data_IF_163076898694
#
_entry.id   IF_163076898694
#
_cell.length_a   1.000
_cell.length_b   1.000
_cell.length_c   1.000
_cell.angle_alpha   90.00
_cell.angle_beta   90.00
_cell.angle_gamma   90.00
#
_symmetry.space_group_name_H-M   'P 1'
#
loop_
_entity.id
_entity.type
_entity.pdbx_description
1 polymer ?
#
# COMPACT_ATOMS: atom_id res chain seq x y z
N UNK A 1 -11.24 -15.96 9.87
CA UNK A 1 -11.36 -14.79 10.36
C UNK A 1 -12.30 -13.57 10.13
N UNK A 2 -12.87 -13.15 11.44
CA UNK A 2 -13.82 -11.60 11.02
C UNK A 2 -13.57 -10.78 10.33
N UNK A 3 -11.97 -10.35 10.08
CA UNK A 3 -10.92 -9.58 9.08
C UNK A 3 -11.14 -10.08 7.63
N UNK A 4 -10.91 -11.56 7.43
CA UNK A 4 -10.93 -12.38 6.20
C UNK A 4 -12.46 -11.97 5.79
N UNK A 5 -13.44 -12.25 6.68
CA UNK A 5 -14.74 -12.36 5.97
C UNK A 5 -15.70 -10.94 5.50
N UNK A 6 -15.13 -9.74 6.53
CA UNK A 6 -15.62 -8.76 6.04
C UNK A 6 -14.59 -8.28 4.74
N UNK A 7 -12.97 -8.33 4.61
CA UNK A 7 -12.47 -8.31 3.47
C UNK A 7 -13.27 -9.04 2.11
N UNK A 8 -13.03 -10.43 2.28
CA UNK A 8 -14.37 -11.16 0.97
C UNK A 8 -15.32 -10.34 0.91
N UNK A 9 -15.89 -9.88 1.90
CA UNK A 9 -17.31 -9.09 1.21
C UNK A 9 -17.22 -7.58 0.84
N UNK A 10 -16.48 -7.18 0.95
CA UNK A 10 -15.81 -6.03 0.30
C UNK A 10 -15.58 -6.30 -1.48
N UNK A 11 -14.91 -7.28 -1.24
CA UNK A 11 -14.10 -8.04 -2.97
C UNK A 11 -15.42 -7.87 -3.71
N UNK A 12 -16.12 -8.87 -3.02
CA UNK A 12 -17.23 -8.86 -3.48
C UNK A 12 -18.06 -7.75 -4.35
N UNK A 13 -18.02 -6.86 -3.56
CA UNK A 13 -19.25 -5.22 -3.62
C UNK A 13 -18.28 -4.57 -4.52
N UNK A 14 -17.06 -4.91 -4.97
CA UNK A 14 -16.81 -3.79 -5.87
C UNK A 14 -17.19 -3.25 -6.84
N UNK A 15 -17.08 -2.10 -7.65
CA UNK A 15 -17.48 -1.95 -9.32
C UNK A 15 -17.28 -2.83 -9.93
N UNK A 16 -17.66 -2.52 -11.26
CA UNK A 16 -17.47 -3.90 -12.32
C UNK A 16 -16.40 -2.45 -12.72
N UNK A 17 -15.90 -1.46 -12.95
CA UNK A 17 -15.41 -0.43 -13.41
C UNK A 17 -15.50 0.90 -12.76
N UNK A 18 -14.50 1.56 -13.04
CA UNK A 18 -14.39 3.10 -12.50
C UNK A 18 -15.47 3.93 -12.73
N UNK A 19 -15.82 3.23 -13.35
CA UNK A 19 -17.56 4.38 -13.51
C UNK A 19 -18.56 3.79 -13.60
N UNK A 20 -19.24 2.33 -13.21
CA UNK A 20 -19.44 1.47 -12.58
C UNK A 20 -20.23 1.86 -11.17
N UNK A 21 -21.44 2.00 -10.84
CA UNK A 21 -22.12 2.23 -9.46
C UNK A 21 -22.88 1.17 -9.14
N UNK A 22 -22.62 -0.24 -9.85
CA UNK A 22 -22.93 -1.35 -9.65
C UNK A 22 -21.77 -2.74 -9.37
N UNK A 23 -21.78 -3.71 -8.88
CA UNK A 23 -20.91 -4.94 -8.46
C UNK A 23 -21.46 -5.71 -9.43
N UNK A 24 -20.50 -6.74 -9.70
CA UNK A 24 -21.03 -7.86 -10.27
C UNK A 24 -22.18 -8.69 -10.37
N UNK A 25 -22.78 -8.41 -9.41
CA UNK A 25 -24.33 -9.22 -9.25
C UNK A 25 -25.12 -8.20 -9.52
N UNK A 26 -24.94 -6.79 -9.88
CA UNK A 26 -26.20 -6.09 -9.93
C UNK A 26 -26.38 -5.01 -8.92
N UNK A 27 -25.96 -5.20 -7.51
CA UNK A 27 -25.83 -4.39 -6.70
C UNK A 27 -25.64 -3.12 -6.65
N UNK A 28 -25.52 -1.99 -5.45
CA UNK A 28 -25.03 -1.09 -5.65
C UNK A 28 -23.28 -1.15 -5.03
N UNK A 29 -22.70 -0.30 -5.43
CA UNK A 29 -21.17 -1.21 -5.68
C UNK A 29 -20.62 -0.19 -4.30
N UNK A 30 -19.89 -1.26 -3.58
CA UNK A 30 -18.97 -0.79 -2.54
C UNK A 30 -18.47 1.00 -2.95
N UNK A 31 -18.71 1.92 -1.72
CA UNK A 31 -18.52 3.58 -2.12
C UNK A 31 -19.12 3.64 -3.00
N UNK A 32 -20.19 3.44 -3.61
CA UNK A 32 -20.70 3.74 -4.92
C UNK A 32 -21.95 5.24 -4.81
N UNK A 33 -22.04 5.75 -3.55
CA UNK A 33 -22.53 6.91 -2.92
C UNK A 33 -21.74 7.74 -1.78
N UNK A 34 -20.69 7.22 -1.64
CA UNK A 34 -19.53 7.92 -1.47
C UNK A 34 -19.11 9.53 -1.72
N UNK A 35 -19.18 10.43 -1.35
CA UNK A 35 -18.59 11.69 -1.83
C UNK A 35 -17.06 11.42 -2.24
N UNK A 36 -16.25 11.04 -1.07
CA UNK A 36 -15.32 10.64 -1.19
C UNK A 36 -14.71 9.86 -2.13
N UNK A 37 -13.42 10.02 -2.84
CA UNK A 37 -12.80 9.19 -3.84
C UNK A 37 -11.73 7.82 -2.75
N UNK A 38 -12.48 6.91 -2.54
CA UNK A 38 -12.26 5.31 -1.70
C UNK A 38 -11.41 4.89 -2.74
N UNK A 39 -11.79 4.62 -4.10
CA UNK A 39 -11.44 3.30 -5.02
C UNK A 39 -10.38 4.42 -5.86
N UNK A 40 -9.38 3.03 -5.86
CA UNK A 40 -7.81 3.81 -6.73
C UNK A 40 -8.11 2.78 -7.86
N UNK A 41 -7.83 3.11 -9.02
CA UNK A 41 -8.11 2.10 -10.28
C UNK A 41 -6.76 2.16 -10.67
N UNK A 42 -6.35 0.26 -11.58
CA UNK A 42 -5.47 0.56 -12.37
C UNK A 42 -5.80 0.00 -13.55
N UNK A 43 -4.62 -0.34 -14.64
CA UNK A 43 -5.08 -1.43 -15.79
C UNK A 43 -4.41 -3.12 -14.64
N UNK A 44 -5.04 -3.88 -15.52
CA UNK A 44 -3.99 -4.91 -14.65
C UNK A 44 -3.15 -5.34 -14.66
N UNK A 45 -1.91 -5.73 -13.72
CA UNK A 45 -0.44 -5.87 -14.28
C UNK A 45 -0.04 -4.50 -14.14
N UNK A 46 -0.42 -3.48 -14.04
CA UNK A 46 0.17 -1.91 -14.40
C UNK A 46 0.60 -1.01 -13.19
N UNK A 47 1.33 -0.12 -13.49
CA UNK A 47 1.98 0.49 -12.57
C UNK A 47 1.16 1.87 -12.19
N UNK A 48 0.29 2.49 -11.79
CA UNK A 48 -1.27 3.45 -11.92
C UNK A 48 0.19 4.71 -11.53
N UNK A 49 1.03 4.50 -10.37
CA UNK A 49 1.71 5.85 -9.66
C UNK A 49 3.15 6.05 -10.74
N UNK A 50 3.98 5.28 -11.02
CA UNK A 50 5.21 5.06 -11.11
C UNK A 50 5.65 6.13 -12.53
N UNK A 51 6.39 7.24 -12.41
CA UNK A 51 6.87 8.39 -12.92
C UNK A 51 5.32 9.43 -13.57
N UNK A 52 4.62 9.46 -12.43
CA UNK A 52 3.36 10.00 -12.38
C UNK A 52 3.43 11.37 -11.24
N UNK A 53 2.79 12.37 -11.59
CA UNK A 53 2.65 13.64 -10.08
C UNK A 53 2.09 12.86 -8.48
N UNK A 54 1.38 11.60 -8.91
CA UNK A 54 0.90 11.27 -7.62
C UNK A 54 2.00 10.75 -6.59
N UNK A 55 1.18 11.92 -5.30
CA UNK A 55 2.08 11.80 -3.79
C UNK A 55 2.81 13.27 -4.23
N UNK A 56 3.03 13.99 -4.69
CA UNK A 56 4.07 15.03 -5.46
C UNK A 56 5.05 14.18 -6.02
N UNK A 57 4.89 13.19 -7.00
CA UNK A 57 5.90 12.74 -7.75
C UNK A 57 7.00 11.73 -7.48
N UNK A 58 6.80 11.60 -5.76
CA UNK A 58 7.69 10.33 -5.00
C UNK A 58 7.76 9.35 -5.69
N UNK A 59 7.09 8.77 -6.24
CA UNK A 59 7.34 7.29 -7.41
C UNK A 59 8.07 7.86 -9.10
N UNK A 60 9.35 8.27 -8.55
CA UNK A 60 10.50 8.57 -9.44
C UNK A 60 10.29 7.69 -10.51
N UNK A 61 10.40 6.47 -11.01
CA UNK A 61 10.30 5.56 -11.40
C UNK A 61 9.32 4.50 -12.19
N UNK A 62 9.10 4.19 -12.91
CA UNK A 62 7.89 3.23 -13.63
C UNK A 62 8.57 1.97 -13.39
N UNK A 63 7.66 0.56 -12.68
CA UNK A 63 7.90 -0.63 -12.70
C UNK A 63 7.79 -1.61 -13.43
N UNK A 64 8.06 -2.50 -14.23
CA UNK A 64 7.66 -3.18 -15.11
C UNK A 64 6.21 -3.72 -15.04
N UNK A 65 5.33 -3.55 -16.62
CA UNK A 65 4.24 -3.81 -16.32
C UNK A 65 4.01 -5.43 -17.35
N UNK A 66 3.64 -6.85 -16.64
CA UNK A 66 3.56 -7.86 -17.47
C UNK A 66 2.60 -7.62 -18.38
N UNK A 67 2.14 -8.68 -19.17
CA UNK A 67 0.84 -8.69 -20.14
C UNK A 67 0.10 -9.46 -19.30
N UNK A 68 -0.96 -8.87 -19.31
CA UNK A 68 -2.52 -9.44 -18.73
C UNK A 68 -2.55 -10.47 -19.25
N UNK A 69 -3.52 -11.97 -18.97
CA UNK A 69 -3.96 -13.27 -19.69
C UNK A 69 -5.03 -12.46 -20.35
N UNK A 70 -5.40 -13.17 -21.57
CA UNK A 70 -6.52 -12.90 -22.37
C UNK A 70 -7.64 -13.06 -21.50
N UNK A 71 -9.00 -11.87 -22.02
CA UNK A 71 -9.85 -11.85 -21.14
C UNK A 71 -9.71 -11.23 -19.69
N UNK A 72 -8.39 -10.54 -19.53
CA UNK A 72 -8.76 -9.72 -18.31
C UNK A 72 -9.57 -8.46 -18.28
N UNK A 73 -9.98 -8.00 -16.89
CA UNK A 73 -10.76 -6.90 -17.00
C UNK A 73 -9.98 -6.00 -17.42
N UNK A 74 -10.47 -4.72 -18.01
CA UNK A 74 -9.77 -3.91 -18.22
C UNK A 74 -9.14 -2.93 -17.31
N UNK A 75 -10.33 -2.71 -16.05
CA UNK A 75 -9.57 -2.34 -15.05
C UNK A 75 -9.95 -3.03 -13.44
N UNK A 76 -8.43 -2.42 -12.29
CA UNK A 76 -9.08 -3.14 -11.51
C UNK A 76 -9.11 -2.47 -10.22
N UNK A 77 -9.05 -2.49 -8.99
CA UNK A 77 -9.23 -1.60 -7.95
C UNK A 77 -8.01 -2.29 -6.99
N UNK A 78 -7.07 -1.28 -7.05
CA UNK A 78 -5.79 -1.98 -6.36
C UNK A 78 -5.79 -1.28 -4.86
N UNK A 79 -6.43 -0.15 -4.70
CA UNK A 79 -6.46 0.10 -3.13
C UNK A 79 -7.46 1.07 -2.71
N UNK A 80 -8.14 0.73 -1.61
CA UNK A 80 -9.49 1.86 -1.12
C UNK A 80 -9.14 1.95 0.09
N UNK A 81 -8.99 3.32 0.07
CA UNK A 81 -9.16 4.36 1.08
C UNK A 81 -10.24 4.49 1.90
N UNK A 82 -9.87 4.51 3.47
CA UNK A 82 -10.88 4.97 4.49
C UNK A 82 -12.12 3.15 4.51
N UNK A 83 -11.01 2.56 4.92
CA UNK A 83 -11.20 0.93 5.02
C UNK A 83 -12.41 0.64 6.11
N UNK A 84 -12.02 1.62 6.92
CA UNK A 84 -12.98 1.66 8.46
C UNK A 84 -13.98 2.01 8.64
N UNK A 85 -14.90 2.47 6.80
CA UNK A 85 -15.95 2.73 6.85
C UNK A 85 -16.99 1.69 6.47
N UNK A 86 -16.22 0.89 6.01
CA UNK A 86 -16.86 -0.45 5.47
C UNK A 86 -16.12 -1.52 6.00
N UNK A 87 -15.81 -1.44 7.18
CA UNK A 87 -15.48 -2.78 7.92
C UNK A 87 -14.79 -2.43 9.31
N UNK A 88 -15.67 -3.39 10.03
CA UNK A 88 -15.77 -3.05 11.73
C UNK A 88 -14.50 -3.88 11.62
N UNK A 89 -14.39 -4.86 11.35
CA UNK A 89 -12.85 -5.66 11.20
C UNK A 89 -11.51 -5.31 11.34
N UNK A 90 -11.78 -4.19 10.19
CA UNK A 90 -10.95 -3.20 9.64
C UNK A 90 -10.35 -2.20 10.91
N UNK A 91 -11.83 -1.53 11.59
CA UNK A 91 -11.66 -1.09 12.49
C UNK A 91 -10.93 -1.54 13.98
N UNK A 92 -11.73 -2.82 14.29
CA UNK A 92 -11.33 -3.41 15.21
C UNK A 92 -9.44 -3.64 14.94
N UNK A 93 -9.09 -3.70 14.24
CA UNK A 93 -7.61 -4.09 13.64
C UNK A 93 -6.74 -2.86 14.05
N UNK A 94 -7.36 -2.24 13.51
CA UNK A 94 -6.67 -0.24 13.51
C UNK A 94 -6.59 -0.18 15.01
N UNK A 95 -7.97 -0.55 15.72
CA UNK A 95 -7.39 0.11 17.80
C UNK A 95 -7.09 -1.06 17.89
N UNK A 96 -6.64 -2.05 17.92
CA UNK A 96 -6.23 -3.61 18.40
C UNK A 96 -5.25 -2.77 19.41
N UNK A 97 -5.52 -3.20 20.85
CA UNK A 97 -4.67 -2.96 21.78
C UNK A 97 -3.25 -3.12 21.77
N UNK A 98 -2.64 -3.85 21.10
CA UNK A 98 -1.13 -4.14 21.44
C UNK A 98 -0.84 -3.67 19.76
N UNK A 99 -1.40 -2.93 18.60
CA UNK A 99 -1.11 -2.05 17.74
C UNK A 99 -1.15 -0.71 18.48
N UNK A 100 -1.96 -0.43 18.92
CA UNK A 100 -1.87 0.79 20.04
C UNK A 100 -0.60 1.20 20.68
N UNK A 101 -0.39 0.28 21.74
CA UNK A 101 0.68 0.70 22.34
C UNK A 101 2.14 0.12 21.50
N UNK A 102 2.08 -0.49 20.71
CA UNK A 102 3.25 -0.74 19.83
C UNK A 102 3.61 0.72 18.95
N UNK A 103 2.27 1.34 18.90
CA UNK A 103 2.30 2.61 18.01
C UNK A 103 3.24 3.58 18.98
N UNK A 104 2.39 3.67 20.16
CA UNK A 104 2.69 4.68 21.13
C UNK A 104 4.54 4.39 21.89
N UNK A 105 4.93 3.10 21.46
CA UNK A 105 6.54 2.48 21.86
C UNK A 105 7.14 3.35 20.80
N UNK A 106 7.17 3.40 19.19
CA UNK A 106 7.53 3.94 18.34
C UNK A 106 7.29 5.38 17.94
N UNK A 107 5.94 6.17 18.15
CA UNK A 107 5.77 7.14 17.62
C UNK A 107 5.58 8.28 18.80
N UNK A 108 5.63 7.85 20.33
CA UNK A 108 5.14 8.51 21.19
C UNK A 108 3.91 8.61 21.95
N UNK A 109 3.78 8.36 23.22
CA UNK A 109 1.97 8.15 23.86
C UNK A 109 1.12 8.99 23.04
N UNK A 110 1.53 10.34 22.67
CA UNK A 110 0.33 11.09 22.00
C UNK A 110 0.34 10.89 20.12
N UNK A 111 1.05 9.94 19.75
CA UNK A 111 1.05 9.68 18.67
C UNK A 111 -0.63 10.01 17.79
N UNK A 112 -0.69 10.28 15.87
CA UNK A 112 -1.49 10.12 15.28
C UNK A 112 -2.36 9.43 14.40
N UNK A 113 -3.29 8.87 14.35
CA UNK A 113 -3.33 7.77 13.30
C UNK A 113 -3.71 8.86 12.15
N UNK A 114 -3.02 8.44 10.67
CA UNK A 114 -2.85 9.45 10.10
C UNK A 114 -3.58 8.40 8.56
N UNK A 115 -3.48 7.45 8.81
CA UNK A 115 -4.18 6.85 7.14
C UNK A 115 -4.56 5.57 7.38
N UNK A 116 -5.85 4.92 6.27
CA UNK A 116 -6.14 3.68 6.52
C UNK A 116 -6.52 3.27 5.06
N UNK A 117 -6.23 2.13 5.07
CA UNK A 117 -6.50 1.49 3.33
C UNK A 117 -6.13 0.26 3.16
N UNK A 118 -7.03 -0.51 1.84
CA UNK A 118 -6.41 -1.49 1.71
C UNK A 118 -6.12 -1.84 0.92
N UNK A 119 -4.86 -2.34 0.69
CA UNK A 119 -3.92 -2.62 -0.79
C UNK A 119 -4.70 -4.26 -1.42
N UNK A 120 -4.82 -4.23 -2.39
CA UNK A 120 -5.54 -5.47 -3.03
C UNK A 120 -4.49 -5.50 -4.43
N UNK A 121 -4.30 -7.36 -4.26
CA UNK A 121 -3.26 -7.70 -5.07
C UNK A 121 -3.99 -9.08 -5.67
N UNK A 122 -5.00 -9.28 -6.46
CA UNK A 122 -5.63 -10.16 -6.91
C UNK A 122 -4.64 -11.28 -7.90
N UNK A 123 -4.61 -12.47 -7.78
CA UNK A 123 -3.91 -13.31 -8.68
C UNK A 123 -3.61 -13.30 -10.57
N UNK A 124 -2.40 -12.96 -10.64
CA UNK A 124 -2.55 -12.66 -12.24
C UNK A 124 -3.02 -11.31 -12.57
N UNK A 125 -3.39 -10.58 -11.50
CA UNK A 125 -4.18 -8.79 -12.14
C UNK A 125 -3.53 -7.88 -10.98
N UNK A 126 -3.20 -8.30 -10.10
CA UNK A 126 -2.28 -7.27 -9.10
C UNK A 126 -1.63 -5.78 -9.70
N UNK A 127 -1.74 -4.91 -9.61
CA UNK A 127 -1.22 -3.67 -9.73
C UNK A 127 0.29 -3.74 -9.34
N UNK A 128 1.81 -3.05 -9.75
CA UNK A 128 2.77 -2.83 -9.11
C UNK A 128 2.20 -1.44 -8.24
N UNK A 129 3.05 -1.20 -7.22
CA UNK A 129 3.58 -0.09 -6.44
C UNK A 129 4.93 0.38 -6.19
N UNK A 130 5.18 1.35 -7.26
CA UNK A 130 6.93 1.91 -7.55
C UNK A 130 7.46 2.09 -6.52
N UNK A 131 8.87 2.25 -6.64
CA UNK A 131 9.42 2.26 -5.92
C UNK A 131 9.47 3.32 -4.99
N UNK A 132 9.39 3.89 -4.18
CA UNK A 132 9.27 5.19 -2.90
C UNK A 132 9.66 5.29 -1.45
N UNK A 133 9.50 6.28 -0.68
CA UNK A 133 9.65 6.33 0.07
C UNK A 133 8.15 7.17 0.64
N UNK A 134 8.17 6.86 2.09
CA UNK A 134 6.91 7.67 2.52
C UNK A 134 7.32 8.74 3.08
N UNK A 135 6.64 9.80 3.50
CA UNK A 135 6.76 10.99 3.66
C UNK A 135 6.99 12.62 3.02
N UNK A 136 5.90 12.70 2.47
CA UNK A 136 5.25 13.48 1.42
C UNK A 136 5.81 15.13 1.70
N UNK A 137 5.59 16.00 3.01
CA UNK A 137 5.94 17.20 3.22
C UNK A 137 7.26 17.40 3.65
N UNK A 138 8.55 16.69 3.74
CA UNK A 138 9.84 17.61 4.00
C UNK A 138 10.90 16.91 3.41
N UNK A 139 10.85 15.88 2.50
CA UNK A 139 11.64 15.60 1.36
C UNK A 139 12.74 16.77 0.84
N UNK A 140 12.04 17.74 -0.21
CA UNK A 140 12.83 18.67 -0.54
C UNK A 140 13.14 20.09 0.81
N UNK A 141 12.66 19.98 2.01
CA UNK A 141 12.74 20.91 2.98
C UNK A 141 14.27 20.78 3.23
N UNK A 142 14.78 22.25 3.36
CA UNK A 142 15.94 22.23 3.93
C UNK A 142 16.66 21.80 5.21
N UNK A 143 15.33 21.74 6.03
CA UNK A 143 15.34 21.30 7.39
C UNK A 143 14.93 19.97 7.87
N UNK A 144 15.06 18.98 5.95
CA UNK A 144 14.97 17.45 6.65
C UNK A 144 16.03 17.02 7.64
N UNK A 145 15.52 16.00 8.52
CA UNK A 145 16.05 15.65 9.13
C UNK A 145 15.88 13.95 9.15
N UNK A 146 16.63 13.39 10.13
CA UNK A 146 16.84 11.77 9.46
C UNK A 146 16.06 11.01 10.63
N UNK A 147 15.38 11.89 11.37
CA UNK A 147 14.79 11.26 12.38
C UNK A 147 13.34 10.62 12.27
N UNK A 148 12.38 10.03 13.29
CA UNK A 148 11.18 9.43 12.65
C UNK A 148 10.30 10.09 12.06
N UNK A 149 9.85 9.65 11.35
CA UNK A 149 8.21 10.77 10.45
C UNK A 149 8.05 9.63 10.70
N UNK A 150 7.52 8.44 11.62
CA UNK A 150 5.87 7.56 11.99
C UNK A 150 6.28 6.43 10.69
N UNK A 151 5.73 5.36 11.44
CA UNK A 151 5.67 3.90 11.24
C UNK A 151 3.54 3.76 10.42
N UNK A 152 4.41 2.89 9.30
CA UNK A 152 3.49 1.92 8.66
C UNK A 152 3.47 0.92 9.05
N UNK A 153 1.75 0.31 9.88
CA UNK A 153 1.31 -1.03 10.26
C UNK A 153 0.83 -1.95 9.22
N UNK A 154 1.32 -2.66 8.66
CA UNK A 154 0.62 -3.76 7.59
C UNK A 154 0.49 -5.05 7.62
N UNK A 155 -0.96 -5.05 8.14
CA UNK A 155 -1.82 -6.34 8.38
C UNK A 155 -1.51 -7.21 7.15
N UNK A 156 -1.21 -8.71 7.07
CA UNK A 156 -1.30 -9.42 5.84
C UNK A 156 -2.64 -10.05 6.08
N UNK A 157 -3.64 -10.38 5.63
CA UNK A 157 -4.42 -10.95 5.69
C UNK A 157 -4.72 -12.45 5.16
N UNK A 158 -3.60 -12.62 3.85
CA UNK A 158 -3.45 -13.94 3.32
C UNK A 158 -2.39 -14.42 3.31
N UNK A 159 -1.47 -13.18 3.63
CA UNK A 159 0.28 -13.36 4.03
C UNK A 159 0.46 -12.68 2.42
N UNK A 160 2.10 -12.78 2.17
CA UNK A 160 2.36 -12.42 1.20
C UNK A 160 3.57 -13.32 1.06
N UNK A 161 4.12 -13.66 -0.43
CA UNK A 161 5.36 -14.16 -0.95
C UNK A 161 6.19 -12.76 -1.77
N UNK A 162 7.54 -13.35 -1.74
CA UNK A 162 8.04 -12.27 -2.79
C UNK A 162 7.61 -12.31 -4.04
N UNK A 163 6.64 -12.74 -4.64
CA UNK A 163 6.27 -12.88 -5.69
C UNK A 163 4.53 -11.61 -5.85
N UNK A 164 4.52 -11.59 -4.99
CA UNK A 164 3.17 -10.21 -4.43
C UNK A 164 3.58 -9.15 -2.88
N UNK A 165 4.29 -9.84 -2.50
CA UNK A 165 5.08 -8.76 -1.04
C UNK A 165 5.50 -7.44 -1.52
N UNK A 166 5.80 -6.73 -0.07
CA UNK A 166 6.59 -5.66 -0.52
C UNK A 166 8.08 -5.57 -0.55
N UNK A 167 8.56 -5.42 -1.23
CA UNK A 167 10.25 -5.60 -1.42
C UNK A 167 10.92 -4.20 -0.47
N UNK A 168 11.70 -3.84 0.23
CA UNK A 168 12.65 -3.06 1.01
C UNK A 168 13.63 -2.85 0.55
N UNK A 169 14.44 -1.52 0.74
CA UNK A 169 15.79 -1.67 0.89
C UNK A 169 16.35 -1.60 2.20
N UNK A 170 16.95 -2.48 2.19
CA UNK A 170 17.53 -2.29 3.85
C UNK A 170 18.68 -1.41 4.25
N UNK A 171 18.06 -0.28 5.54
CA UNK A 171 19.21 0.63 5.77
C UNK A 171 18.65 1.98 5.26
N UNK A 172 17.96 1.72 3.78
CA UNK A 172 17.64 2.94 3.38
C UNK A 172 17.07 4.53 3.78
N UNK A 173 16.51 3.83 5.19
CA UNK A 173 15.41 5.09 6.42
C UNK A 173 16.86 5.89 6.44
N UNK A 174 17.96 5.59 6.94
CA UNK A 174 19.13 6.06 7.52
C UNK A 174 19.90 6.97 6.63
N UNK A 175 19.67 6.95 5.28
CA UNK A 175 20.59 8.14 4.91
C UNK A 175 19.83 9.00 4.15
N UNK A 176 18.65 9.23 4.39
CA UNK A 176 17.41 10.66 3.39
C UNK A 176 16.83 9.82 2.34
N UNK A 177 16.56 11.03 1.67
CA UNK A 177 15.73 11.24 0.48
C UNK A 177 16.96 10.25 -0.70
N UNK A 178 16.62 8.85 -0.67
CA UNK A 178 17.39 8.28 -2.26
C UNK A 178 16.87 8.48 -3.72
N UNK A 179 17.84 9.03 -3.92
CA UNK A 179 17.57 9.12 -5.82
C UNK A 179 17.25 8.04 -7.04
N UNK A 180 16.09 7.52 -6.93
CA UNK A 180 15.83 6.70 -7.13
C UNK A 180 15.78 6.41 -8.84
N UNK A 181 15.90 7.29 -9.69
CA UNK A 181 15.87 7.95 -11.17
C UNK A 181 17.49 7.05 -11.21
N UNK A 182 18.40 8.29 -10.20
CA UNK A 182 19.64 7.62 -10.61
C UNK A 182 20.10 5.59 -9.99
N UNK A 183 19.02 5.49 -9.22
CA UNK A 183 19.23 3.85 -8.39
C UNK A 183 19.48 3.17 -9.93
N UNK A 184 17.84 2.88 -10.55
CA UNK A 184 17.55 2.51 -11.46
C UNK A 184 18.79 2.46 -12.40
N UNK A 185 19.14 3.59 -12.72
CA UNK A 185 19.59 4.02 -14.09
C UNK A 185 21.18 3.28 -13.76
N UNK A 186 21.60 2.91 -12.25
CA UNK A 186 22.84 2.69 -12.20
C UNK A 186 22.87 1.25 -12.15
N UNK A 187 21.83 0.36 -12.07
CA UNK A 187 21.30 -1.59 -11.65
C UNK A 187 20.88 -1.40 -13.35
N UNK A 188 20.26 -0.35 -14.32
CA UNK A 188 19.52 -1.01 -15.38
C UNK A 188 18.50 -1.50 -15.29
N UNK A 189 18.07 -1.37 -13.71
CA UNK A 189 17.10 -2.57 -13.88
C UNK A 189 15.94 -1.69 -12.74
N UNK A 190 14.39 -2.20 -12.27
CA UNK A 190 13.57 -1.88 -11.38
C UNK A 190 14.53 -2.85 -10.47
N UNK A 191 14.46 -4.02 -10.25
CA UNK A 191 14.84 -4.85 -10.26
C UNK A 191 16.03 -5.21 -8.59
N UNK A 192 16.60 -4.42 -7.98
CA UNK A 192 17.26 -4.17 -7.22
C UNK A 192 18.00 -5.24 -6.26
N UNK A 193 19.66 -5.67 -6.59
CA UNK A 193 20.00 -7.13 -5.95
C UNK A 193 20.11 -6.76 -4.34
N UNK A 194 19.67 -5.64 -4.02
CA UNK A 194 20.23 -5.26 -2.31
C UNK A 194 18.61 -5.26 -2.00
N UNK A 195 17.54 -5.19 -2.39
CA UNK A 195 16.12 -5.32 -1.85
C UNK A 195 15.70 -6.60 -1.72
N UNK A 196 15.42 -6.77 -0.32
CA UNK A 196 14.76 -7.96 0.21
C UNK A 196 12.96 -7.69 0.21
N UNK A 197 12.49 -8.92 0.16
CA UNK A 197 11.21 -9.35 -0.27
C UNK A 197 10.50 -9.50 1.32
N UNK A 198 9.59 -8.85 1.89
CA UNK A 198 8.74 -9.22 3.12
C UNK A 198 7.84 -10.15 3.17
N UNK A 199 8.50 -11.12 3.43
CA UNK A 199 7.42 -12.52 3.30
C UNK A 199 6.88 -12.78 4.18
N UNK A 200 5.84 -13.12 4.92
CA UNK A 200 4.75 -12.80 5.85
C UNK A 200 3.36 -14.24 5.59
N UNK A 201 3.26 -14.56 6.76
CA UNK A 201 2.04 -15.63 6.86
C UNK A 201 0.99 -15.13 6.78
N UNK A 202 -0.06 -15.50 6.83
CA UNK A 202 -1.43 -15.18 7.32
C UNK A 202 -2.09 -14.75 8.33
N UNK A 203 -2.34 -13.35 8.71
CA UNK A 203 -2.29 -12.42 10.33
C UNK A 203 -0.81 -12.08 10.16
N UNK A 204 0.26 -12.00 10.08
CA UNK A 204 1.14 -11.18 10.63
C UNK A 204 0.86 -9.87 9.99
N UNK A 205 2.00 -8.85 11.11
CA UNK A 205 1.71 -7.84 10.72
C UNK A 205 3.16 -7.27 10.49
N UNK A 206 3.58 -6.23 9.60
CA UNK A 206 5.32 -5.86 9.43
C UNK A 206 4.87 -4.04 10.12
N UNK A 207 6.08 -4.19 10.60
CA UNK A 207 6.16 -2.66 11.17
C UNK A 207 7.35 -1.90 10.35
N UNK A 208 7.09 -1.11 9.42
CA UNK A 208 8.18 -0.20 8.91
C UNK A 208 8.15 1.19 9.04
N UNK A 209 9.51 1.31 9.22
CA UNK A 209 10.03 3.35 9.52
C UNK A 209 9.05 3.58 7.92
N UNK A 210 8.44 4.88 7.65
CA UNK A 210 7.93 5.56 6.14
C UNK A 210 8.98 6.01 5.58
N UNK A 211 10.02 6.28 6.29
CA UNK A 211 11.33 6.75 5.37
C UNK A 211 12.24 5.83 4.48
N UNK A 212 11.81 4.38 5.03
CA UNK A 212 12.36 2.96 4.30
C UNK A 212 11.90 2.99 2.48
N UNK A 213 13.17 3.05 2.05
CA UNK A 213 12.63 2.76 -0.13
C UNK A 213 11.83 1.54 0.23
N UNK A 214 10.63 1.18 -0.41
CA UNK A 214 9.89 0.21 -0.53
C UNK A 214 9.47 0.90 -1.77
N UNK A 215 8.39 -0.80 -2.27
CA UNK A 215 7.76 -0.77 -3.31
C UNK A 215 7.44 -2.73 -3.47
N UNK A 216 6.59 -3.01 -4.99
CA UNK A 216 6.14 -4.23 -4.55
C UNK A 216 5.25 -3.95 -6.31
N UNK A 217 6.13 -5.36 -7.09
CA UNK A 217 6.17 -5.49 -8.08
C UNK A 217 4.37 -5.92 -8.47
N UNK A 218 4.49 -6.27 -9.84
CA UNK A 218 2.84 -6.91 -10.33
C UNK A 218 2.80 -8.42 -9.70
N UNK A 219 1.40 -8.64 -9.33
CA UNK A 219 1.32 -10.10 -8.56
C UNK A 219 0.73 -10.97 -9.62
N UNK A 220 1.52 -11.73 -9.94
CA UNK A 220 1.88 -12.37 -11.51
C UNK A 220 1.42 -14.23 -10.61
N UNK A 221 1.17 -13.88 -9.75
CA UNK A 221 0.96 -15.57 -9.32
C UNK A 221 -0.67 -15.63 -8.80
N UNK A 222 -0.68 -16.71 -8.25
CA UNK A 222 -1.79 -17.23 -8.35
C UNK A 222 -2.68 -17.27 -6.70
N UNK A 223 -1.84 -16.37 -5.87
CA UNK A 223 -1.99 -16.21 -5.02
C UNK A 223 -2.83 -14.62 -4.57
N UNK A 224 -3.72 -14.38 -3.65
CA UNK A 224 -3.74 -13.33 -3.17
C UNK A 224 -3.12 -12.44 -2.57
N UNK A 225 -2.90 -11.47 -2.66
CA UNK A 225 -2.06 -10.12 -1.44
C UNK A 225 -3.08 -9.06 -1.67
N UNK A 226 -3.42 -9.31 0.28
CA UNK A 226 -4.35 -7.80 1.05
C UNK A 226 -3.59 -7.50 1.97
N UNK A 227 -3.20 -6.51 1.86
CA UNK A 227 -3.15 -5.31 2.85
C UNK A 227 -3.92 -4.69 3.82
N UNK A 228 -3.89 -4.78 5.43
CA UNK A 228 -4.66 -3.31 5.79
C UNK A 228 -3.46 -2.90 6.14
N UNK A 229 -3.41 -1.62 5.69
CA UNK A 229 -2.28 -0.16 5.90
C UNK A 229 -3.03 0.60 7.06
N UNK A 230 -2.15 0.52 8.07
CA UNK A 230 -2.55 1.37 9.14
C UNK A 230 -1.19 2.80 9.10
N UNK A 231 -1.43 3.89 9.28
CA UNK A 231 -0.24 4.80 9.37
C UNK A 231 -0.67 5.43 10.64
N UNK A 232 0.72 5.54 11.65
CA UNK A 232 0.67 6.55 12.49
C UNK A 232 2.06 7.15 12.66
N UNK A 233 1.99 8.86 13.30
CA UNK A 233 2.92 9.90 13.18
C UNK A 233 2.95 10.09 14.52
N UNK A 234 4.32 10.81 14.91
CA UNK A 234 4.53 11.34 15.66
C UNK A 234 3.94 12.62 15.80
N UNK A 235 2.83 13.24 16.74
CA UNK A 235 1.75 14.27 17.11
C UNK A 235 3.33 15.35 16.56
N UNK A 236 4.35 15.73 16.63
CA UNK A 236 5.29 16.24 16.36
C UNK A 236 5.75 16.95 14.83
N UNK A 237 5.08 15.89 14.12
CA UNK A 237 5.09 15.42 12.67
C UNK A 237 3.65 16.02 11.48
N UNK A 238 2.83 16.30 12.63
CA UNK A 238 1.52 16.88 12.56
C UNK A 238 1.39 18.52 12.80
N UNK A 239 1.95 19.06 13.45
CA UNK A 239 1.93 20.24 14.04
C UNK A 239 3.06 20.81 13.55
#
# INVERSE_FOLDING_TARGET
>A
SDLEKDISSILDRLPVNSNSKFDKKGRIALAANCKAKNLYWSKPLGDPWGGSSFGQGRHETKMEEPKPLEGSPDEIVFLILGSLQFSDACLRSYGHPDLLELSAAVNGEDFVPYTDGLFIKAPGLGASVAWHQDGITHWDSPNWHQGSHGFNLMGQVYGCTAANGVWVLPGSHKIGKVNIKNKVANEGSVYFPDAVPMICNPGDVVISNRQLLHGSFANTSENWRVTVNMGCLPKSSVL
#
